data_IF_875097038531
#
_entry.id   IF_875097038531
#
_cell.length_a   1.000
_cell.length_b   1.000
_cell.length_c   1.000
_cell.angle_alpha   90.00
_cell.angle_beta   90.00
_cell.angle_gamma   90.00
#
_symmetry.space_group_name_H-M   'P 1'
#
loop_
_entity.id
_entity.type
_entity.pdbx_description
1 polymer ?
#
# COMPACT_ATOMS: atom_id res chain seq x y z
N UNK A 1 -21.40 7.53 -11.05
CA UNK A 1 -20.14 6.47 -10.97
C UNK A 1 -20.50 5.76 -9.63
N UNK A 2 -20.41 4.65 -10.27
CA UNK A 2 -20.35 3.78 -8.47
C UNK A 2 -18.94 3.72 -8.06
N UNK A 3 -18.96 3.71 -6.86
CA UNK A 3 -18.00 3.78 -5.55
C UNK A 3 -17.25 2.81 -5.99
N UNK A 4 -18.33 1.59 -5.95
CA UNK A 4 -16.69 0.11 -6.44
C UNK A 4 -17.19 -0.20 -7.40
N UNK A 5 -16.51 -1.03 -8.33
CA UNK A 5 -16.96 -1.73 -9.68
C UNK A 5 -16.67 -3.13 -9.42
N UNK A 6 -17.92 -3.63 -9.61
CA UNK A 6 -18.02 -5.71 -9.15
C UNK A 6 -17.53 -5.75 -10.60
N UNK A 7 -16.28 -5.96 -11.07
CA UNK A 7 -15.89 -7.04 -12.10
C UNK A 7 -14.97 -7.56 -11.46
N UNK A 8 -14.96 -9.16 -12.58
CA UNK A 8 -14.16 -10.29 -12.23
C UNK A 8 -12.66 -10.02 -11.98
N UNK A 9 -12.04 -10.67 -10.89
CA UNK A 9 -10.16 -10.42 -11.25
C UNK A 9 -9.42 -11.00 -12.28
N UNK A 10 -8.89 -9.92 -12.42
CA UNK A 10 -7.91 -10.32 -13.87
C UNK A 10 -6.75 -11.28 -13.44
N UNK A 11 -6.39 -12.09 -14.23
CA UNK A 11 -5.36 -12.95 -14.63
C UNK A 11 -3.95 -12.50 -13.55
N UNK A 12 -3.64 -11.27 -13.77
CA UNK A 12 -2.57 -10.37 -13.36
C UNK A 12 -3.13 -10.47 -12.17
N UNK A 13 -3.92 -9.71 -11.44
CA UNK A 13 -4.38 -9.23 -10.44
C UNK A 13 -4.25 -10.80 -9.56
N UNK A 14 -4.65 -11.90 -9.63
CA UNK A 14 -4.38 -13.44 -8.83
C UNK A 14 -3.14 -13.79 -9.18
N UNK A 15 -2.37 -13.21 -9.91
CA UNK A 15 -1.43 -13.84 -9.71
C UNK A 15 0.05 -12.84 -9.12
N UNK A 16 -0.76 -11.59 -8.60
CA UNK A 16 0.11 -10.95 -7.97
C UNK A 16 -0.21 -10.79 -6.47
N UNK A 17 -1.61 -11.42 -6.34
CA UNK A 17 -1.95 -11.71 -4.95
C UNK A 17 -1.35 -12.77 -4.91
N UNK A 18 -0.87 -14.15 -5.21
CA UNK A 18 -0.57 -15.12 -5.09
C UNK A 18 1.07 -14.83 -4.88
N UNK A 19 1.89 -14.01 -5.48
CA UNK A 19 3.59 -13.64 -5.27
C UNK A 19 3.34 -12.85 -4.18
N UNK A 20 2.22 -12.02 -3.51
CA UNK A 20 2.18 -11.21 -2.70
C UNK A 20 2.26 -12.07 -1.17
N UNK A 21 1.52 -13.22 -1.40
CA UNK A 21 0.96 -14.01 -0.50
C UNK A 21 2.24 -14.89 -0.15
N UNK A 22 2.92 -15.60 -1.04
CA UNK A 22 4.62 -16.36 -1.31
C UNK A 22 5.48 -15.09 -0.40
N UNK A 23 5.71 -13.90 -0.98
CA UNK A 23 6.00 -12.49 -0.17
C UNK A 23 5.91 -12.46 1.15
N UNK A 24 4.52 -12.16 1.90
CA UNK A 24 4.43 -12.40 2.83
C UNK A 24 4.64 -13.57 3.49
N UNK A 25 4.14 -15.52 3.31
CA UNK A 25 5.18 -16.30 3.59
C UNK A 25 6.93 -16.25 3.79
N UNK A 26 7.45 -15.97 2.91
CA UNK A 26 8.82 -15.26 3.28
C UNK A 26 9.28 -14.55 4.88
N UNK A 27 8.65 -13.11 4.52
CA UNK A 27 8.84 -12.20 6.05
C UNK A 27 8.43 -13.25 7.53
N UNK A 28 6.98 -13.60 6.88
CA UNK A 28 6.85 -14.14 8.21
C UNK A 28 7.63 -15.53 8.51
N UNK A 29 8.21 -16.58 7.81
CA UNK A 29 9.12 -17.43 8.04
C UNK A 29 10.40 -16.84 8.87
N UNK A 30 11.18 -15.61 8.03
CA UNK A 30 12.09 -15.02 8.36
C UNK A 30 11.85 -14.17 10.03
N UNK A 31 10.50 -13.55 10.20
CA UNK A 31 10.25 -13.35 11.69
C UNK A 31 10.10 -14.03 12.72
N UNK A 32 10.01 -15.77 12.01
CA UNK A 32 9.48 -16.34 12.97
C UNK A 32 10.80 -17.11 13.58
N UNK A 33 11.78 -17.75 12.02
CA UNK A 33 12.84 -18.25 12.31
C UNK A 33 14.13 -17.91 12.34
N UNK A 34 13.86 -16.65 11.70
CA UNK A 34 15.47 -16.24 11.01
C UNK A 34 16.59 -15.69 12.45
N UNK A 35 17.65 -15.42 12.06
CA UNK A 35 18.61 -15.77 12.86
C UNK A 35 19.16 -13.74 12.73
N UNK A 36 18.81 -13.04 13.98
CA UNK A 36 19.69 -11.76 13.52
C UNK A 36 18.28 -10.58 13.03
N UNK A 37 18.52 -9.44 13.79
CA UNK A 37 17.56 -8.69 13.89
C UNK A 37 18.48 -7.27 12.47
N UNK A 38 19.73 -7.52 12.18
CA UNK A 38 20.19 -6.82 11.11
C UNK A 38 19.69 -7.01 9.93
N UNK A 39 19.18 -8.34 9.47
CA UNK A 39 18.63 -8.65 8.27
C UNK A 39 17.56 -8.35 7.97
N UNK A 40 16.47 -8.09 9.02
CA UNK A 40 15.08 -8.77 9.41
C UNK A 40 14.28 -7.19 8.93
N UNK A 41 14.99 -6.11 9.87
CA UNK A 41 14.66 -4.50 9.78
C UNK A 41 14.91 -3.78 8.55
N UNK A 42 15.75 -3.66 7.52
CA UNK A 42 15.63 -3.68 6.04
C UNK A 42 14.41 -4.36 5.51
N UNK A 43 14.45 -5.66 5.46
CA UNK A 43 13.70 -6.56 4.92
C UNK A 43 12.33 -5.93 4.83
N UNK A 44 11.98 -6.01 6.13
CA UNK A 44 10.22 -5.07 6.46
C UNK A 44 9.87 -3.75 6.01
N UNK A 45 11.14 -2.77 6.32
CA UNK A 45 11.20 -1.81 5.67
C UNK A 45 10.92 -1.70 4.27
N UNK A 46 12.32 -2.14 3.61
CA UNK A 46 11.52 -2.59 1.64
C UNK A 46 10.00 -2.72 1.43
N UNK A 47 9.75 -4.27 1.81
CA UNK A 47 8.50 -4.95 1.72
C UNK A 47 7.71 -4.04 2.04
N UNK A 48 7.08 -3.52 2.91
CA UNK A 48 6.21 -2.81 3.84
C UNK A 48 5.87 -1.47 2.08
N UNK A 49 7.48 -0.68 2.03
CA UNK A 49 7.04 0.34 1.37
C UNK A 49 7.37 -0.02 -0.57
N UNK A 50 7.72 -0.68 -0.77
CA UNK A 50 7.78 -1.30 -2.15
C UNK A 50 6.18 -1.91 -1.75
N UNK A 51 5.45 -2.65 -1.53
CA UNK A 51 4.13 -3.08 -1.23
C UNK A 51 3.42 -1.47 -1.36
N UNK A 52 3.09 -0.60 -0.83
CA UNK A 52 2.56 0.49 -1.03
C UNK A 52 2.75 1.11 -2.42
N UNK A 53 3.70 1.68 -2.68
CA UNK A 53 4.12 2.10 -4.12
C UNK A 53 3.47 1.35 -5.21
N UNK A 54 3.50 -0.47 -5.17
CA UNK A 54 2.99 -0.88 -5.86
C UNK A 54 1.50 -1.22 -6.20
N UNK A 55 0.70 -1.12 -4.95
CA UNK A 55 -0.19 -0.96 -4.74
C UNK A 55 -0.72 0.29 -5.42
N UNK A 56 -0.17 0.98 -5.26
CA UNK A 56 -0.74 2.78 -5.36
C UNK A 56 -0.42 3.02 -7.24
N UNK A 57 0.89 2.25 -7.89
CA UNK A 57 0.96 2.67 -9.20
C UNK A 57 0.52 1.50 -9.84
N UNK A 58 0.67 0.18 -9.63
CA UNK A 58 0.17 -0.79 -10.78
C UNK A 58 -1.54 -1.28 -10.09
N UNK A 59 -1.82 -1.10 -8.90
CA UNK A 59 -3.10 -1.62 -8.54
C UNK A 59 -4.25 -0.43 -8.81
N UNK A 60 -3.78 0.78 -8.80
CA UNK A 60 -4.45 1.80 -8.75
C UNK A 60 -6.28 1.16 -9.10
N UNK A 61 -6.26 1.05 -10.18
CA UNK A 61 -7.44 0.43 -10.84
C UNK A 61 -7.96 -0.61 -9.90
N UNK A 62 -7.16 -2.07 -9.83
CA UNK A 62 -7.33 -3.00 -9.35
C UNK A 62 -8.50 -2.63 -7.64
N UNK A 63 -7.99 -1.63 -6.67
CA UNK A 63 -8.50 -1.46 -5.37
C UNK A 63 -9.78 -0.51 -5.81
N UNK A 64 -10.35 -0.37 -6.55
CA UNK A 64 -11.87 0.10 -6.86
C UNK A 64 -12.63 -1.20 -6.92
N UNK A 65 -11.92 -2.13 -7.16
CA UNK A 65 -12.58 -4.05 -6.82
C UNK A 65 -12.89 -3.68 -5.45
N UNK A 66 -14.59 -4.11 -5.03
CA UNK A 66 -14.43 -4.11 -3.55
C UNK A 66 -13.76 -5.44 -3.08
N UNK A 67 -13.34 -6.62 -4.01
CA UNK A 67 -13.46 -8.05 -3.79
C UNK A 67 -11.55 -7.94 -3.25
N UNK A 68 -10.78 -6.85 -4.33
CA UNK A 68 -9.40 -6.83 -4.26
C UNK A 68 -8.91 -6.17 -3.63
N UNK A 69 -9.97 -4.91 -2.88
CA UNK A 69 -9.33 -4.00 -1.85
C UNK A 69 -9.86 -4.94 -0.57
N UNK A 70 -10.97 -5.88 -0.16
CA UNK A 70 -10.83 -6.71 0.80
C UNK A 70 -9.64 -7.41 1.04
N UNK A 71 -9.24 -7.86 0.26
CA UNK A 71 -8.28 -8.90 -0.12
C UNK A 71 -6.74 -7.98 0.72
N UNK A 72 -7.06 -6.86 -0.26
CA UNK A 72 -5.54 -6.21 0.58
C UNK A 72 -5.46 -5.70 1.68
N UNK A 73 -7.10 -5.14 2.44
CA UNK A 73 -7.06 -4.83 3.62
C UNK A 73 -6.88 -6.45 4.68
N UNK A 74 -7.36 -7.73 4.05
CA UNK A 74 -6.48 -8.88 4.66
C UNK A 74 -5.19 -8.90 5.23
N UNK A 75 -4.16 -8.58 3.91
CA UNK A 75 -2.94 -8.48 4.40
C UNK A 75 -2.88 -7.07 5.09
N UNK A 76 -2.85 -5.84 5.06
CA UNK A 76 -3.25 -5.18 6.13
C UNK A 76 -3.45 -5.46 7.09
N UNK A 77 -4.81 -6.80 7.90
CA UNK A 77 -4.68 -7.05 8.98
C UNK A 77 -3.14 -7.74 9.28
N UNK A 78 -3.38 -9.13 8.63
CA UNK A 78 -1.95 -9.47 8.68
C UNK A 78 -0.66 -8.95 8.70
N UNK A 79 -0.42 -7.97 8.29
CA UNK A 79 0.93 -6.83 8.36
C UNK A 79 0.76 -6.44 10.56
N UNK A 80 -0.50 -5.60 10.50
CA UNK A 80 -0.76 -5.04 11.75
C UNK A 80 -0.94 -6.62 12.76
N UNK A 81 -1.18 -7.75 12.57
CA UNK A 81 -0.99 -9.17 13.75
C UNK A 81 0.72 -9.02 13.46
N UNK A 82 1.58 -8.89 12.46
CA UNK A 82 3.01 -9.27 12.58
C UNK A 82 3.65 -8.28 13.71
N UNK A 83 2.95 -7.12 13.59
CA UNK A 83 3.35 -5.56 14.23
C UNK A 83 3.47 -5.95 15.53
N UNK A 84 2.12 -6.45 15.90
CA UNK A 84 1.99 -7.01 17.38
C UNK A 84 2.98 -8.39 18.28
N UNK A 85 2.85 -9.70 16.94
CA UNK A 85 3.74 -9.95 17.36
C UNK A 85 5.19 -9.54 17.43
N UNK A 86 5.72 -9.04 16.73
CA UNK A 86 7.46 -8.19 16.89
C UNK A 86 7.32 -7.25 17.31
N UNK A 87 7.27 -6.63 17.83
CA UNK A 87 6.70 -5.32 18.89
C UNK A 87 7.20 -5.58 20.15
N UNK A 88 7.45 -6.86 20.82
CA UNK A 88 7.73 -7.32 21.79
C UNK A 88 8.69 -8.29 22.33
N UNK A 89 9.20 -8.73 20.77
CA UNK A 89 10.30 -9.46 20.72
C UNK A 89 12.11 -8.89 20.54
N UNK A 90 11.91 -7.92 21.12
CA UNK A 90 13.23 -7.39 21.52
C UNK A 90 13.70 -6.41 20.19
N UNK A 91 13.27 -6.73 19.15
CA UNK A 91 13.66 -5.64 17.70
C UNK A 91 13.26 -3.98 18.21
N UNK A 92 11.84 -3.60 19.26
CA UNK A 92 11.93 -2.69 19.76
C UNK A 92 13.23 -2.21 20.60
N UNK A 93 14.07 -1.44 19.94
CA UNK A 93 15.03 -0.42 20.96
C UNK A 93 14.10 0.67 21.18
N UNK A 94 14.05 1.04 22.39
CA UNK A 94 13.68 2.42 22.59
C UNK A 94 14.37 2.71 22.37
N UNK A 95 14.61 4.20 21.40
CA UNK A 95 15.06 5.53 21.24
C UNK A 95 15.61 5.11 20.07
N UNK A 96 15.78 3.80 19.03
CA UNK A 96 16.14 3.50 17.72
C UNK A 96 15.31 4.38 16.79
N UNK A 97 15.94 5.09 15.31
CA UNK A 97 15.35 5.40 14.17
C UNK A 97 14.24 4.28 14.10
N UNK A 98 13.02 4.22 12.92
CA UNK A 98 11.90 3.53 13.02
C UNK A 98 12.13 2.25 12.96
N UNK A 99 11.93 1.10 13.73
CA UNK A 99 12.15 0.11 13.01
C UNK A 99 11.40 -0.46 12.66
N UNK A 100 11.78 -1.23 11.36
CA UNK A 100 11.12 -1.79 9.96
C UNK A 100 9.93 -2.41 10.18
N UNK A 101 9.74 -2.92 11.90
CA UNK A 101 7.94 -3.33 12.03
C UNK A 101 7.09 -2.42 12.27
N UNK A 102 7.66 -0.72 12.58
CA UNK A 102 6.78 0.09 12.50
C UNK A 102 5.30 0.55 10.83
N UNK A 103 6.77 0.65 10.22
CA UNK A 103 6.24 0.11 8.81
C UNK A 103 4.71 -0.47 8.40
N UNK A 104 4.81 -1.83 9.20
CA UNK A 104 3.79 -2.10 9.09
C UNK A 104 2.33 -2.27 9.14
N UNK A 105 1.93 -1.35 10.09
CA UNK A 105 0.98 -0.55 10.61
C UNK A 105 0.45 0.75 9.75
N UNK A 106 1.75 1.22 8.82
CA UNK A 106 0.59 1.72 8.09
C UNK A 106 0.12 1.37 7.03
N UNK A 107 0.42 0.30 6.15
CA UNK A 107 -0.62 -0.25 5.09
C UNK A 107 -2.14 -0.39 5.57
N UNK A 108 -2.80 -0.18 6.68
CA UNK A 108 -4.21 -0.18 6.15
C UNK A 108 -4.50 1.25 6.22
N UNK A 109 -3.97 2.18 7.18
CA UNK A 109 -3.85 3.34 6.87
C UNK A 109 -3.97 4.12 5.48
N UNK A 110 -3.17 3.83 5.06
CA UNK A 110 -2.78 4.05 3.47
C UNK A 110 -4.02 3.66 2.69
N UNK A 111 -3.97 2.07 2.89
CA UNK A 111 -5.56 1.39 2.00
C UNK A 111 -7.07 2.39 2.46
N UNK A 112 -6.64 2.75 3.23
CA UNK A 112 -7.75 3.25 3.40
C UNK A 112 -8.20 4.91 3.23
N UNK A 113 -6.51 5.85 3.57
CA UNK A 113 -6.36 7.09 3.09
C UNK A 113 -6.47 6.91 1.53
N UNK A 114 -5.95 6.04 0.54
CA UNK A 114 -6.38 6.05 -0.63
C UNK A 114 -7.75 6.12 -1.41
N UNK A 115 -8.47 5.08 -0.86
CA UNK A 115 -10.25 5.38 -0.45
C UNK A 115 -10.88 6.77 -0.33
N UNK A 116 -10.33 7.01 0.85
CA UNK A 116 -10.67 8.38 1.21
C UNK A 116 -10.25 9.17 -0.01
N UNK A 117 -9.20 9.75 -0.23
CA UNK A 117 -8.41 10.70 -1.76
C UNK A 117 -9.25 10.28 -3.09
N UNK A 118 -9.67 9.02 -2.88
CA UNK A 118 -10.44 8.61 -4.27
C UNK A 118 -11.75 9.15 -3.96
N UNK A 119 -12.72 8.89 -2.95
CA UNK A 119 -13.88 9.53 -2.59
C UNK A 119 -13.42 11.23 -2.48
N UNK A 120 -12.58 11.95 -2.29
CA UNK A 120 -12.48 13.31 -2.61
C UNK A 120 -12.74 13.86 -4.23
N UNK A 121 -11.65 12.68 -4.78
CA UNK A 121 -11.56 12.67 -6.67
C UNK A 121 -12.72 12.97 -7.22
N UNK A 122 -13.63 11.94 -6.90
CA UNK A 122 -14.80 11.42 -7.47
C UNK A 122 -16.07 12.65 -7.12
N UNK A 123 -15.72 13.25 -5.91
CA UNK A 123 -16.58 14.26 -5.27
C UNK A 123 -16.83 15.69 -5.95
N UNK A 124 -14.90 16.02 -6.38
CA UNK A 124 -15.15 17.32 -6.81
C UNK A 124 -14.95 17.21 -8.54
N UNK A 125 -14.72 15.81 -9.32
CA UNK A 125 -14.23 15.94 -10.43
C UNK A 125 -15.49 15.07 -11.08
N UNK A 126 -16.23 14.26 -10.43
CA UNK A 126 -16.61 12.81 -11.06
C UNK A 126 -15.91 12.14 -11.76
N UNK A 127 -14.33 12.21 -11.83
CA UNK A 127 -13.32 11.43 -12.01
C UNK A 127 -12.57 10.76 -11.27
N UNK A 128 -12.16 9.47 -11.17
CA UNK A 128 -11.28 8.80 -10.09
C UNK A 128 -9.83 9.18 -10.15
N UNK A 129 -9.45 9.08 -8.97
CA UNK A 129 -8.12 9.42 -8.88
C UNK A 129 -6.52 8.93 -9.76
N UNK A 130 -6.14 9.85 -10.29
CA UNK A 130 -5.32 9.97 -11.53
C UNK A 130 -3.66 8.83 -10.82
N UNK A 131 -3.14 8.16 -11.42
CA UNK A 131 -1.49 7.77 -11.58
C UNK A 131 -1.40 8.17 -12.81
N UNK A 132 -0.04 9.54 -12.33
CA UNK A 132 0.71 10.87 -13.26
C UNK A 132 1.26 9.39 -14.36
N UNK A 133 1.13 9.45 -15.64
CA UNK A 133 2.16 9.54 -16.90
C UNK A 133 3.84 10.11 -16.46
N UNK A 134 4.55 9.02 -17.28
CA UNK A 134 5.79 9.99 -17.53
C UNK A 134 6.22 10.78 -18.11
N UNK A 135 4.95 11.69 -18.70
CA UNK A 135 4.92 12.64 -19.30
C UNK A 135 4.47 13.85 -19.38
N UNK A 136 3.71 13.54 -17.81
CA UNK A 136 3.17 14.57 -16.85
C UNK A 136 1.63 15.36 -17.52
N UNK A 137 1.24 15.10 -18.57
CA UNK A 137 -0.02 15.49 -19.21
C UNK A 137 -1.12 14.63 -19.51
N UNK A 138 -0.85 13.41 -19.16
CA UNK A 138 -2.77 12.42 -19.24
C UNK A 138 -2.11 11.70 -18.53
N UNK A 139 -2.97 10.79 -18.14
CA UNK A 139 -3.59 9.76 -16.72
C UNK A 139 -2.82 8.78 -17.78
N UNK A 140 -2.55 7.81 -17.20
CA UNK A 140 -1.69 6.57 -17.75
C UNK A 140 -2.74 5.84 -18.53
N UNK A 141 -4.25 6.03 -17.85
CA UNK A 141 -4.85 4.52 -18.13
C UNK A 141 -6.45 5.48 -18.72
N UNK A 142 -6.92 6.65 -18.59
CA UNK A 142 -7.87 6.94 -18.80
C UNK A 142 -7.71 8.65 -19.90
N UNK A 143 -6.46 8.58 -20.76
CA UNK A 143 -5.65 9.62 -21.45
C UNK A 143 -6.37 11.05 -21.15
N UNK A 144 -6.92 11.27 -20.17
CA UNK A 144 -7.20 12.29 -19.46
C UNK A 144 -6.28 13.65 -19.17
N UNK A 145 -6.86 14.71 -19.09
CA UNK A 145 -5.51 15.71 -18.68
C UNK A 145 -5.60 15.76 -16.98
N UNK A 146 -4.64 15.71 -16.48
CA UNK A 146 -3.66 15.78 -15.04
C UNK A 146 -4.37 16.76 -14.81
N UNK A 147 -5.33 17.30 -13.64
CA UNK A 147 -5.31 18.24 -13.34
C UNK A 147 -4.71 18.75 -11.72
N UNK A 148 -4.61 20.18 -11.35
CA UNK A 148 -3.84 20.67 -10.23
C UNK A 148 -4.64 19.79 -8.90
N UNK A 149 -5.75 19.37 -9.05
CA UNK A 149 -6.20 18.45 -7.90
C UNK A 149 -5.62 16.86 -7.57
N UNK A 150 -5.33 16.36 -8.81
CA UNK A 150 -4.77 15.00 -9.03
C UNK A 150 -3.55 15.19 -8.34
N UNK A 151 -2.76 16.36 -8.68
CA UNK A 151 -1.19 16.50 -7.91
C UNK A 151 -1.23 16.82 -6.96
N UNK A 152 -2.75 17.52 -6.30
CA UNK A 152 -2.21 17.76 -4.84
C UNK A 152 -2.80 15.99 -4.08
N UNK A 153 -3.64 15.44 -4.10
CA UNK A 153 -4.58 14.26 -3.80
C UNK A 153 -2.76 13.25 -3.87
N UNK A 154 -2.05 12.98 -4.93
CA UNK A 154 -1.10 12.18 -5.31
C UNK A 154 0.30 12.70 -4.05
N UNK A 155 0.26 13.67 -4.48
CA UNK A 155 1.84 14.68 -3.13
C UNK A 155 0.69 14.35 -1.53
N UNK A 156 -0.67 14.11 -1.25
CA UNK A 156 -1.05 13.96 -0.16
C UNK A 156 -1.00 12.33 0.22
N UNK A 157 -0.99 11.79 -0.92
CA UNK A 157 -0.60 10.39 -0.58
C UNK A 157 0.70 10.01 -0.20
N UNK A 158 1.58 10.48 -1.33
CA UNK A 158 3.24 10.04 -1.12
C UNK A 158 3.83 10.52 -0.07
N UNK A 159 3.42 11.89 0.71
CA UNK A 159 3.64 12.48 1.57
C UNK A 159 3.42 11.23 2.77
N UNK A 160 1.85 11.02 2.57
CA UNK A 160 1.35 10.19 3.79
C UNK A 160 2.39 8.70 3.85
N UNK A 161 2.78 8.15 2.48
CA UNK A 161 3.33 6.93 2.37
C UNK A 161 5.10 7.22 3.29
N UNK A 162 5.46 8.49 3.01
CA UNK A 162 6.64 8.29 3.65
C UNK A 162 6.87 8.74 5.37
N UNK A 163 5.48 9.88 5.62
CA UNK A 163 5.31 10.02 6.91
C UNK A 163 4.96 8.46 7.77
N UNK A 164 4.37 7.72 7.18
CA UNK A 164 3.61 6.67 8.04
C UNK A 164 4.70 5.54 8.11
N UNK A 165 6.04 5.37 7.03
CA UNK A 165 7.04 4.29 6.96
C UNK A 165 7.73 4.71 7.36
N UNK A 166 8.34 6.19 7.74
CA UNK A 166 9.15 6.62 8.78
C UNK A 166 8.89 6.93 10.40
N UNK A 167 7.44 6.93 10.47
CA UNK A 167 6.95 7.12 11.73
C UNK A 167 6.91 5.88 12.43
#
# INVERSE_FOLDING_TARGET
>A
MAFFQRKPLLGFEIGSLLAYTLLTGVVVGAAAYGPQEALLRPLLLTYTFEVQLLLYVLFYQSLRNPVFFALCCLFGGLHLLLYYLLRHSGVHIAGAPPTGCQSLRATLPLLLLFQCLRLVSLAAQALDLVCPAKHGQFDIYHERRVTLLDIVLLLVYLLAVVLLSLV
#
